data_IF_270357626654
#
_entry.id   IF_270357626654
#
_cell.length_a   1.000
_cell.length_b   1.000
_cell.length_c   1.000
_cell.angle_alpha   90.00
_cell.angle_beta   90.00
_cell.angle_gamma   90.00
#
_symmetry.space_group_name_H-M   'P 1'
#
loop_
_entity.id
_entity.type
_entity.pdbx_description
1 polymer ?
#
# COMPACT_ATOMS: atom_id res chain seq x y z
N UNK A 1 19.16 -8.61 9.36
CA UNK A 1 18.20 -8.44 11.25
C UNK A 1 18.93 -8.29 12.00
N UNK A 2 18.24 -7.09 12.68
CA UNK A 2 19.02 -6.77 14.16
C UNK A 2 18.08 -7.74 15.17
N UNK A 3 18.72 -8.57 15.33
CA UNK A 3 18.30 -9.96 16.53
C UNK A 3 17.69 -9.26 17.79
N UNK A 4 18.57 -8.52 18.60
CA UNK A 4 18.23 -7.82 19.95
C UNK A 4 17.34 -6.53 19.55
N UNK A 5 17.14 -5.95 18.40
CA UNK A 5 15.81 -5.05 17.92
C UNK A 5 14.60 -5.52 18.12
N UNK A 6 14.37 -6.15 17.40
CA UNK A 6 13.62 -7.64 16.95
C UNK A 6 12.88 -8.41 18.17
N UNK A 7 14.13 -8.71 18.88
CA UNK A 7 13.34 -9.37 20.66
C UNK A 7 13.02 -8.30 21.30
N UNK A 8 13.56 -6.75 21.64
CA UNK A 8 13.33 -6.46 23.00
C UNK A 8 12.33 -5.01 22.31
N UNK A 9 12.12 -5.12 21.18
CA UNK A 9 11.40 -3.92 20.68
C UNK A 9 10.22 -3.86 19.63
N UNK A 10 10.57 -4.72 18.56
CA UNK A 10 9.35 -4.91 17.75
C UNK A 10 8.33 -5.89 18.22
N UNK A 11 8.93 -7.47 18.11
CA UNK A 11 8.07 -8.18 18.53
C UNK A 11 7.10 -8.07 19.50
N UNK A 12 7.76 -7.47 20.79
CA UNK A 12 6.67 -7.10 22.19
C UNK A 12 5.91 -6.52 21.61
N UNK A 13 6.34 -5.66 20.73
CA UNK A 13 5.14 -4.37 20.47
C UNK A 13 4.08 -4.88 19.43
N UNK A 14 4.25 -5.54 18.37
CA UNK A 14 3.59 -6.23 17.02
C UNK A 14 2.54 -7.55 17.89
N UNK A 15 3.03 -8.14 19.16
CA UNK A 15 2.58 -8.76 19.98
C UNK A 15 1.27 -8.71 20.63
N UNK A 16 1.22 -7.42 21.16
CA UNK A 16 0.38 -6.59 21.79
C UNK A 16 -0.98 -5.92 21.17
N UNK A 17 -0.08 -5.50 19.67
CA UNK A 17 -1.31 -5.11 18.41
C UNK A 17 -2.22 -6.22 18.34
N UNK A 18 -1.50 -7.47 18.19
CA UNK A 18 -2.42 -8.56 17.36
C UNK A 18 -3.04 -9.22 18.73
N UNK A 19 -2.67 -9.01 20.02
CA UNK A 19 -3.24 -9.22 21.13
C UNK A 19 -5.00 -8.19 21.14
N UNK A 20 -4.91 -7.02 21.08
CA UNK A 20 -5.48 -5.90 20.91
C UNK A 20 -6.56 -6.44 19.99
N UNK A 21 -6.54 -6.58 18.76
CA UNK A 21 -7.59 -7.71 17.71
C UNK A 21 -8.11 -8.96 18.15
N UNK A 22 -7.62 -9.69 19.02
CA UNK A 22 -8.13 -10.66 19.19
C UNK A 22 -9.07 -10.59 20.36
N UNK A 23 -8.85 -8.99 21.40
CA UNK A 23 -9.87 -8.69 22.69
C UNK A 23 -10.82 -7.94 21.83
N UNK A 24 -11.04 -7.28 20.75
CA UNK A 24 -11.71 -6.20 20.47
C UNK A 24 -12.59 -7.18 19.19
N UNK A 25 -12.13 -8.08 18.50
CA UNK A 25 -12.73 -8.79 17.50
C UNK A 25 -14.10 -10.00 18.70
N UNK A 26 -15.05 -9.69 17.76
CA UNK A 26 -16.10 -11.08 18.01
C UNK A 26 -16.35 -12.01 16.92
N UNK A 27 -16.99 -13.18 17.03
CA UNK A 27 -17.30 -14.13 16.41
C UNK A 27 -19.16 -13.68 15.35
N UNK A 28 -18.94 -14.07 14.42
CA UNK A 28 -19.83 -13.63 13.13
C UNK A 28 -20.97 -15.35 13.69
N UNK A 29 -21.96 -15.43 12.95
CA UNK A 29 -22.87 -16.46 13.17
C UNK A 29 -22.41 -17.89 11.78
N UNK A 30 -21.06 -17.26 11.11
CA UNK A 30 -20.67 -18.45 10.59
C UNK A 30 -19.31 -19.03 10.87
N UNK A 31 -18.95 -18.35 12.31
CA UNK A 31 -17.57 -18.87 12.98
C UNK A 31 -16.59 -17.86 12.73
N UNK A 32 -16.61 -16.73 11.67
CA UNK A 32 -15.58 -15.67 11.47
C UNK A 32 -15.75 -14.66 12.59
N UNK A 33 -14.25 -14.28 12.60
CA UNK A 33 -13.97 -13.22 13.19
C UNK A 33 -14.46 -11.80 12.89
N UNK A 34 -14.86 -10.89 13.80
CA UNK A 34 -15.31 -9.50 12.82
C UNK A 34 -14.93 -8.66 13.99
N UNK A 35 -14.73 -7.09 13.76
CA UNK A 35 -14.66 -5.97 14.28
C UNK A 35 -15.92 -5.64 14.75
N UNK A 36 -16.99 -5.72 16.03
CA UNK A 36 -18.37 -5.43 16.39
C UNK A 36 -18.77 -3.63 15.74
N UNK A 37 -17.70 -2.85 15.39
CA UNK A 37 -17.39 -1.64 15.04
C UNK A 37 -16.44 -1.65 14.39
N UNK A 38 -16.26 -0.78 12.73
CA UNK A 38 -15.39 -0.72 11.84
C UNK A 38 -15.64 0.56 11.18
N UNK A 39 -14.37 1.35 10.84
CA UNK A 39 -14.57 2.95 9.95
C UNK A 39 -13.62 2.34 8.98
N UNK A 40 -13.39 3.27 8.02
CA UNK A 40 -12.12 3.65 7.02
C UNK A 40 -12.18 4.75 7.32
N UNK A 41 -10.70 5.54 6.67
CA UNK A 41 -10.49 6.55 7.46
C UNK A 41 -11.11 7.50 5.91
N UNK A 42 -11.59 8.52 6.62
CA UNK A 42 -12.62 10.05 6.25
C UNK A 42 -13.99 9.48 5.43
N UNK A 43 -13.96 8.78 5.06
CA UNK A 43 -15.18 7.64 4.95
C UNK A 43 -16.21 8.05 5.22
N UNK A 44 -16.99 8.83 4.77
CA UNK A 44 -18.64 9.65 5.42
C UNK A 44 -18.23 10.66 6.57
N UNK A 45 -16.82 11.08 6.30
CA UNK A 45 -16.31 11.81 8.15
C UNK A 45 -17.04 11.76 9.59
N UNK A 46 -17.61 12.10 9.93
CA UNK A 46 -18.31 11.80 11.23
C UNK A 46 -19.75 11.75 11.59
N UNK A 47 -20.16 11.33 10.05
CA UNK A 47 -21.87 10.57 10.18
C UNK A 47 -21.94 9.43 10.77
N UNK A 48 -22.85 9.36 11.01
CA UNK A 48 -23.59 7.85 12.06
C UNK A 48 -23.14 6.33 10.70
N UNK A 49 -23.17 6.94 9.21
CA UNK A 49 -22.80 6.00 8.71
C UNK A 49 -21.37 5.59 7.80
N UNK A 50 -20.54 6.50 8.68
CA UNK A 50 -19.35 6.11 8.99
C UNK A 50 -18.87 5.03 9.50
N UNK A 51 -19.58 4.47 10.17
CA UNK A 51 -19.54 3.01 11.60
C UNK A 51 -20.34 1.68 10.64
N UNK A 52 -19.57 0.92 10.56
CA UNK A 52 -19.98 -0.29 9.62
C UNK A 52 -19.97 -1.01 10.73
N UNK A 53 -20.97 -2.07 10.71
CA UNK A 53 -21.15 -3.23 11.29
C UNK A 53 -20.27 -4.52 10.62
N UNK A 54 -20.04 -4.20 9.97
CA UNK A 54 -18.68 -5.39 9.35
C UNK A 54 -17.37 -5.17 9.60
N UNK A 55 -16.29 -5.97 9.73
CA UNK A 55 -14.61 -5.03 9.27
C UNK A 55 -15.01 -4.72 8.30
N UNK A 56 -13.94 -3.38 8.26
CA UNK A 56 -13.83 -3.08 6.88
C UNK A 56 -12.67 -3.29 6.34
N UNK A 57 -12.28 -3.49 4.51
CA UNK A 57 -11.28 -3.67 4.32
C UNK A 57 -9.70 -3.21 4.62
N UNK A 58 -9.83 -1.93 5.21
CA UNK A 58 -9.07 -1.32 5.71
C UNK A 58 -8.40 -1.72 7.03
N UNK A 59 -9.57 -1.90 7.96
CA UNK A 59 -9.06 -2.23 9.42
C UNK A 59 -8.85 -4.02 9.00
N UNK A 60 -8.95 -4.82 7.84
CA UNK A 60 -8.92 -6.00 8.02
C UNK A 60 -7.69 -6.42 7.40
N UNK A 61 -7.02 -5.73 6.27
CA UNK A 61 -6.08 -5.15 5.92
C UNK A 61 -4.84 -5.01 7.17
N UNK A 62 -5.55 -4.06 7.76
CA UNK A 62 -4.27 -3.80 8.79
C UNK A 62 -4.08 -5.15 10.08
N UNK A 63 -5.25 -5.61 10.01
CA UNK A 63 -5.54 -6.94 11.12
C UNK A 63 -4.51 -7.88 10.08
N UNK A 64 -4.36 -8.11 9.38
CA UNK A 64 -4.17 -9.17 8.54
C UNK A 64 -2.17 -9.21 8.18
N UNK A 65 -2.09 -7.86 8.06
CA UNK A 65 -0.37 -7.38 8.01
C UNK A 65 0.52 -7.48 9.60
N UNK A 66 -0.61 -7.35 10.74
CA UNK A 66 -0.12 -7.36 11.69
C UNK A 66 -0.10 -8.75 12.29
N UNK A 67 -1.03 -10.12 12.07
CA UNK A 67 -1.26 -11.30 11.99
C UNK A 67 0.58 -11.84 11.10
N UNK A 68 0.37 -11.51 10.05
CA UNK A 68 1.43 -12.05 9.23
C UNK A 68 2.61 -11.15 9.67
N UNK A 69 2.64 -10.39 9.92
CA UNK A 69 4.07 -10.13 10.65
C UNK A 69 4.68 -9.91 11.85
N UNK A 70 4.20 -10.65 12.59
CA UNK A 70 3.37 -11.27 14.24
C UNK A 70 4.29 -12.48 14.13
N UNK A 71 3.55 -13.89 13.11
CA UNK A 71 3.67 -14.68 12.65
C UNK A 71 5.25 -14.98 12.46
N UNK A 72 5.68 -14.31 11.49
CA UNK A 72 7.28 -14.07 10.73
C UNK A 72 8.37 -13.62 11.67
N UNK A 73 7.95 -12.78 12.62
CA UNK A 73 8.68 -12.43 13.93
C UNK A 73 9.33 -13.59 14.86
N UNK A 74 7.76 -14.27 15.42
CA UNK A 74 7.73 -15.18 15.89
C UNK A 74 8.62 -16.69 15.64
N UNK A 75 8.44 -16.73 14.25
CA UNK A 75 9.41 -17.86 13.62
C UNK A 75 11.02 -17.59 13.54
N UNK A 76 11.24 -16.12 13.11
CA UNK A 76 12.44 -15.90 13.27
C UNK A 76 13.09 -16.15 14.92
N UNK A 77 12.43 -15.23 15.69
CA UNK A 77 12.52 -15.92 17.17
C UNK A 77 12.84 -17.16 17.86
N UNK A 78 12.21 -18.35 17.16
CA UNK A 78 12.20 -19.64 17.36
C UNK A 78 10.94 -20.06 18.09
N UNK A 79 9.80 -18.63 18.18
CA UNK A 79 8.95 -19.00 19.02
C UNK A 79 7.58 -19.81 18.21
N UNK A 80 7.78 -21.03 17.87
CA UNK A 80 7.06 -21.56 16.97
C UNK A 80 5.20 -21.88 17.40
N UNK A 81 5.21 -22.29 18.99
CA UNK A 81 4.01 -21.86 19.18
C UNK A 81 2.92 -20.70 19.19
N UNK A 82 3.90 -19.84 19.17
CA UNK A 82 3.50 -18.43 18.81
C UNK A 82 2.78 -18.06 17.26
N UNK A 83 3.82 -18.30 16.58
CA UNK A 83 3.88 -18.50 14.85
C UNK A 83 2.46 -19.70 14.89
N UNK A 84 2.60 -20.54 15.08
CA UNK A 84 1.05 -21.47 14.73
C UNK A 84 -0.31 -20.61 15.54
N UNK A 85 -0.18 -19.93 16.71
CA UNK A 85 -1.09 -19.04 17.17
C UNK A 85 -1.66 -18.18 15.86
N UNK A 86 -0.84 -17.21 15.52
CA UNK A 86 -0.84 -16.46 14.48
C UNK A 86 -1.27 -16.82 13.22
N UNK A 87 -0.67 -18.05 13.03
CA UNK A 87 -1.22 -18.72 11.52
C UNK A 87 -3.27 -18.82 11.91
N UNK A 88 -3.29 -19.40 13.13
CA UNK A 88 -4.79 -20.05 13.13
C UNK A 88 -5.85 -18.62 13.20
N UNK A 89 -4.98 -17.76 13.71
CA UNK A 89 -5.73 -16.24 14.48
C UNK A 89 -6.07 -15.24 12.37
N UNK A 90 -5.39 -15.85 11.57
CA UNK A 90 -5.18 -15.51 9.99
C UNK A 90 -6.06 -15.68 9.54
N UNK A 91 -6.34 -17.38 10.10
CA UNK A 91 -7.36 -18.32 9.30
C UNK A 91 -8.80 -17.85 9.35
N UNK A 92 -9.01 -17.58 10.84
CA UNK A 92 -10.49 -16.94 11.80
C UNK A 92 -11.08 -15.49 10.79
N UNK A 93 -10.24 -15.01 10.56
CA UNK A 93 -10.37 -13.71 9.57
C UNK A 93 -11.34 -13.87 8.59
N UNK A 94 -12.55 -12.97 7.68
CA UNK A 94 -13.12 -13.35 6.50
C UNK A 94 -11.83 -12.98 5.24
N UNK A 95 -12.04 -13.40 4.23
CA UNK A 95 -11.95 -12.54 3.14
C UNK A 95 -12.06 -11.29 3.16
N UNK A 96 -11.18 -10.58 1.90
CA UNK A 96 -11.45 -9.07 1.51
C UNK A 96 -12.79 -8.96 0.85
N UNK A 97 -13.66 -8.26 1.42
CA UNK A 97 -15.03 -7.54 0.49
C UNK A 97 -14.62 -7.24 -0.79
N UNK A 98 -15.13 -7.71 -1.99
CA UNK A 98 -14.80 -7.50 -2.93
C UNK A 98 -16.20 -8.02 -4.12
N UNK A 99 -16.49 -7.03 -5.11
CA UNK A 99 -17.31 -7.12 -6.59
C UNK A 99 -16.85 -7.30 -7.63
N UNK A 100 -17.59 -6.71 -9.02
CA UNK A 100 -16.84 -6.21 -10.22
C UNK A 100 -16.78 -4.84 -10.07
N UNK A 101 -16.47 -3.88 -9.12
CA UNK A 101 -15.78 -2.70 -8.86
C UNK A 101 -14.56 -3.05 -8.44
N UNK A 102 -14.07 -4.27 -7.82
CA UNK A 102 -12.85 -4.52 -7.31
C UNK A 102 -12.79 -4.52 -5.73
N UNK A 103 -12.06 -4.28 -5.15
CA UNK A 103 -11.65 -4.11 -3.37
C UNK A 103 -12.59 -3.29 -2.87
N UNK A 104 -13.49 -3.19 -1.89
CA UNK A 104 -14.99 -2.43 -1.10
C UNK A 104 -14.45 -1.77 -0.05
N UNK A 105 -14.77 -0.73 0.39
CA UNK A 105 -14.53 -0.12 1.76
C UNK A 105 -14.82 -1.48 2.54
N UNK A 106 -16.56 -1.79 2.58
CA UNK A 106 -16.80 -2.55 3.47
C UNK A 106 -17.93 -3.89 2.80
N UNK A 107 -18.31 -5.12 3.35
CA UNK A 107 -19.27 -5.82 2.53
C UNK A 107 -20.70 -5.08 2.32
N UNK A 108 -20.58 -4.85 0.88
CA UNK A 108 -21.89 -4.26 0.11
C UNK A 108 -21.59 -2.82 0.25
N UNK A 109 -20.77 -2.32 0.16
CA UNK A 109 -19.74 -0.55 0.17
C UNK A 109 -19.44 -0.59 -0.62
N UNK A 110 -19.00 -0.69 -1.78
CA UNK A 110 -18.39 0.06 -2.90
C UNK A 110 -17.58 1.16 -2.98
N UNK A 111 -16.54 1.66 -3.19
CA UNK A 111 -16.59 3.04 -3.10
C UNK A 111 -17.11 3.41 -4.82
N UNK A 112 -18.00 4.33 -4.19
CA UNK A 112 -18.86 5.13 -5.51
C UNK A 112 -19.04 6.83 -5.30
N UNK A 113 -17.83 6.98 -4.63
CA UNK A 113 -17.42 8.60 -5.27
C UNK A 113 -16.13 9.01 -5.02
N UNK A 114 -15.82 10.18 -5.46
CA UNK A 114 -14.43 10.56 -5.68
C UNK A 114 -13.81 10.81 -4.06
N UNK A 115 -12.47 10.39 -3.96
CA UNK A 115 -11.99 10.29 -2.40
C UNK A 115 -10.84 10.28 -2.53
N UNK A 116 -9.81 10.96 -1.48
CA UNK A 116 -8.12 11.52 -1.36
C UNK A 116 -7.88 10.10 -0.51
N UNK A 117 -8.60 9.04 0.07
CA UNK A 117 -8.07 7.98 0.79
C UNK A 117 -8.50 6.98 -0.32
N UNK A 118 -7.69 5.86 -0.45
CA UNK A 118 -7.89 4.22 -1.21
C UNK A 118 -7.44 3.77 -0.02
N UNK A 119 -8.08 3.87 1.28
CA UNK A 119 -7.61 3.09 2.09
C UNK A 119 -7.99 1.08 2.68
N UNK A 120 -9.24 1.09 1.35
CA UNK A 120 -9.53 -0.10 1.12
C UNK A 120 -8.48 -0.60 0.42
N UNK A 121 -8.09 -0.52 -0.27
CA UNK A 121 -6.48 -0.49 -1.11
C UNK A 121 -5.02 -1.35 -0.55
N UNK A 122 -5.38 -1.36 0.84
CA UNK A 122 -4.19 -1.30 1.93
C UNK A 122 -3.64 -2.40 1.56
N UNK A 123 -4.66 -3.73 1.36
CA UNK A 123 -4.15 -4.91 0.91
C UNK A 123 -3.13 -5.17 -0.32
N UNK A 124 -3.41 -4.37 -1.32
CA UNK A 124 -2.37 -4.39 -2.45
C UNK A 124 -1.43 -3.17 -2.23
N UNK A 125 -1.34 -2.03 -1.69
CA UNK A 125 -0.45 -0.93 -1.27
C UNK A 125 -0.49 -0.52 -0.24
N UNK A 126 0.41 -0.53 0.79
CA UNK A 126 1.47 -1.01 0.78
C UNK A 126 1.80 -1.73 0.99
N UNK A 127 0.75 -2.88 1.65
CA UNK A 127 0.85 -3.89 2.68
C UNK A 127 1.33 -5.44 1.78
N UNK A 128 1.32 -5.42 0.37
CA UNK A 128 1.32 -6.55 -0.22
C UNK A 128 0.61 -7.68 -0.39
N UNK A 129 -0.40 -7.99 0.72
CA UNK A 129 -0.92 -8.75 0.81
C UNK A 129 -1.81 -9.64 -0.25
N UNK A 130 -1.94 -9.22 -1.22
CA UNK A 130 -2.58 -8.99 -2.63
C UNK A 130 -1.70 -8.51 -3.58
N UNK A 131 -1.01 -9.29 -4.19
CA UNK A 131 -0.02 -8.63 -5.44
C UNK A 131 -0.38 -9.40 -6.76
N UNK A 132 0.05 -8.68 -7.92
CA UNK A 132 0.23 -9.43 -9.10
C UNK A 132 0.69 -10.64 -9.21
N UNK A 133 1.85 -11.22 -8.30
CA UNK A 133 2.73 -11.86 -8.55
C UNK A 133 1.67 -13.62 -7.87
N UNK A 134 0.62 -13.20 -7.66
CA UNK A 134 -0.58 -14.30 -7.38
C UNK A 134 -1.40 -14.82 -8.42
N UNK A 135 -1.13 -14.31 -9.31
CA UNK A 135 -2.12 -15.03 -10.60
C UNK A 135 -3.06 -13.65 -11.15
N UNK A 136 -3.60 -14.23 -12.27
CA UNK A 136 -4.57 -13.79 -13.04
C UNK A 136 -5.55 -13.33 -12.03
N UNK A 137 -6.18 -13.62 -11.34
CA UNK A 137 -7.10 -13.37 -10.39
C UNK A 137 -7.22 -12.24 -9.35
N UNK A 138 -5.81 -12.16 -8.63
CA UNK A 138 -5.19 -11.17 -8.15
C UNK A 138 -4.92 -9.68 -9.02
N UNK A 139 -4.70 -10.24 -10.03
CA UNK A 139 -3.91 -8.90 -11.24
C UNK A 139 -5.51 -8.39 -11.25
N UNK A 140 -6.31 -9.35 -12.12
CA UNK A 140 -7.39 -8.69 -12.21
C UNK A 140 -8.56 -7.46 -11.18
N UNK A 141 -7.89 -8.46 -10.01
CA UNK A 141 -8.97 -7.70 -9.00
C UNK A 141 -8.32 -6.28 -8.29
N UNK A 142 -7.23 -6.21 -9.08
CA UNK A 142 -6.40 -4.96 -8.42
C UNK A 142 -6.72 -4.00 -9.68
N UNK A 143 -6.37 -4.55 -11.10
CA UNK A 143 -6.61 -3.55 -12.27
C UNK A 143 -7.80 -3.23 -11.75
N UNK A 144 -9.30 -3.76 -12.01
CA UNK A 144 -10.27 -3.28 -11.30
C UNK A 144 -10.47 -2.21 -10.47
N UNK A 145 -9.84 -2.22 -9.13
CA UNK A 145 -9.97 -1.47 -8.08
C UNK A 145 -9.22 -0.27 -8.26
N UNK A 146 -8.05 0.02 -9.11
CA UNK A 146 -7.36 0.79 -9.51
C UNK A 146 -8.29 1.81 -10.45
N UNK A 147 -8.53 0.68 -11.69
CA UNK A 147 -9.64 1.67 -12.46
C UNK A 147 -11.23 2.13 -11.99
N UNK A 148 -11.66 1.53 -11.04
CA UNK A 148 -12.52 1.96 -9.84
C UNK A 148 -12.48 3.36 -9.85
N UNK A 149 -11.33 3.83 -8.86
CA UNK A 149 -10.58 4.93 -8.50
C UNK A 149 -10.42 6.21 -9.60
N UNK A 150 -9.96 5.79 -10.84
CA UNK A 150 -9.78 6.48 -11.58
C UNK A 150 -10.97 7.07 -12.37
N UNK A 151 -11.87 5.74 -12.86
CA UNK A 151 -13.48 6.30 -13.01
C UNK A 151 -13.98 7.21 -12.08
N UNK A 152 -13.89 7.39 -10.95
CA UNK A 152 -14.73 8.34 -9.64
C UNK A 152 -14.19 9.63 -9.89
N UNK A 153 -12.96 9.72 -10.70
CA UNK A 153 -12.56 11.05 -10.70
C UNK A 153 -11.30 11.31 -10.00
N UNK A 154 -10.55 12.75 -10.08
CA UNK A 154 -10.31 13.19 -8.74
C UNK A 154 -10.35 13.98 -8.09
N UNK A 155 -12.01 14.80 -7.96
CA UNK A 155 -12.59 15.75 -7.78
C UNK A 155 -12.40 16.04 -6.12
N UNK A 156 -12.28 14.63 -5.36
CA UNK A 156 -11.71 15.42 -4.38
C UNK A 156 -10.12 14.32 -3.51
N UNK A 157 -9.35 14.50 -4.82
CA UNK A 157 -8.30 14.08 -4.52
C UNK A 157 -7.36 15.03 -4.01
N UNK A 158 -5.97 14.57 -3.30
CA UNK A 158 -5.08 15.45 -2.80
C UNK A 158 -3.92 15.46 -3.65
N UNK A 159 -2.72 15.79 -3.59
CA UNK A 159 -1.18 15.46 -4.39
C UNK A 159 -0.74 13.77 -3.34
N UNK A 160 -1.32 13.98 -2.11
CA UNK A 160 -0.58 12.95 -1.75
C UNK A 160 -1.55 11.37 -2.48
N UNK A 161 -2.87 11.67 -2.90
CA UNK A 161 -3.69 10.55 -3.85
C UNK A 161 -2.79 9.91 -5.18
N UNK A 162 -2.19 10.63 -5.66
CA UNK A 162 -1.16 10.75 -6.79
C UNK A 162 -0.42 10.50 -6.75
N UNK A 163 0.20 10.41 -5.49
CA UNK A 163 1.59 10.10 -5.28
C UNK A 163 1.51 8.78 -4.71
N UNK A 164 0.20 8.08 -3.86
CA UNK A 164 -0.37 6.64 -3.89
C UNK A 164 -0.45 5.82 -5.20
N UNK A 165 -1.43 6.26 -6.09
CA UNK A 165 -1.81 5.84 -7.14
C UNK A 165 -0.42 5.72 -7.77
N UNK A 166 0.59 6.56 -8.19
CA UNK A 166 2.07 6.02 -8.35
C UNK A 166 2.44 5.27 -8.42
N UNK A 167 2.54 4.46 -7.05
CA UNK A 167 3.01 3.59 -6.77
C UNK A 167 2.30 2.48 -6.88
N UNK A 168 0.72 2.31 -7.14
CA UNK A 168 -0.14 1.38 -7.24
C UNK A 168 0.06 1.03 -8.70
N UNK A 169 0.73 2.11 -9.58
CA UNK A 169 0.72 1.80 -10.99
C UNK A 169 2.13 1.46 -11.29
N UNK A 170 3.13 1.75 -10.30
CA UNK A 170 4.29 0.64 -10.24
C UNK A 170 4.33 -0.40 -10.06
N UNK A 171 3.37 -1.53 -9.39
CA UNK A 171 3.06 -2.34 -8.60
C UNK A 171 2.61 -3.41 -9.76
N UNK A 172 1.79 -2.53 -10.50
CA UNK A 172 0.72 -3.48 -11.88
C UNK A 172 2.02 -2.76 -12.99
N UNK A 173 3.31 -2.74 -12.97
CA UNK A 173 4.16 -2.14 -13.93
C UNK A 173 3.91 -1.61 -15.13
N UNK A 174 2.58 -0.53 -14.31
CA UNK A 174 2.39 0.79 -15.30
C UNK A 174 3.13 1.62 -15.06
N UNK A 175 4.67 2.06 -15.52
CA UNK A 175 5.06 3.05 -15.30
C UNK A 175 5.00 4.02 -16.31
N UNK A 176 4.19 3.96 -17.30
CA UNK A 176 3.81 5.29 -17.56
C UNK A 176 2.85 6.32 -17.42
N UNK A 177 1.79 5.14 -16.41
CA UNK A 177 0.57 5.49 -15.43
C UNK A 177 1.33 6.13 -14.08
N UNK A 178 2.65 5.62 -13.78
CA UNK A 178 3.37 6.00 -12.35
C UNK A 178 4.01 7.59 -12.91
N UNK A 179 4.73 7.63 -13.37
CA UNK A 179 5.26 8.64 -14.11
C UNK A 179 4.05 10.37 -14.09
N UNK A 180 3.16 9.47 -15.02
CA UNK A 180 1.78 11.03 -15.18
C UNK A 180 1.71 11.26 -13.87
N UNK A 181 1.32 10.17 -12.90
CA UNK A 181 0.97 10.61 -11.68
C UNK A 181 1.95 11.76 -11.18
N UNK A 182 2.94 11.38 -10.58
CA UNK A 182 4.42 11.69 -10.52
C UNK A 182 3.76 13.68 -10.94
N UNK A 183 4.26 13.48 -12.38
CA UNK A 183 4.12 14.70 -12.92
C UNK A 183 3.14 15.89 -12.09
N UNK A 184 2.02 14.77 -11.94
CA UNK A 184 0.95 16.00 -11.43
C UNK A 184 1.34 16.10 -10.64
N UNK A 185 1.61 15.09 -9.32
CA UNK A 185 2.10 15.92 -8.42
C UNK A 185 2.99 17.02 -8.04
N UNK A 186 4.06 16.60 -8.63
CA UNK A 186 5.46 17.83 -8.99
C UNK A 186 4.41 19.12 -9.31
N UNK A 187 3.97 19.02 -9.97
CA UNK A 187 3.38 20.07 -11.25
C UNK A 187 2.37 20.98 -10.08
N UNK A 188 1.59 19.72 -9.93
CA UNK A 188 0.25 20.69 -9.79
C UNK A 188 -0.46 20.80 -7.81
N UNK A 189 0.58 19.89 -6.93
CA UNK A 189 0.59 20.10 -6.02
C UNK A 189 1.83 20.27 -4.67
N UNK A 190 2.82 20.95 -5.59
CA UNK A 190 3.82 21.11 -4.78
C UNK A 190 4.30 22.61 -4.69
N UNK A 191 4.80 23.58 -4.25
CA UNK A 191 5.05 24.41 -4.08
C UNK A 191 6.40 24.77 -4.26
N UNK A 192 7.27 25.93 -5.24
CA UNK A 192 8.39 26.33 -5.67
C UNK A 192 9.70 25.57 -4.58
N UNK A 193 9.33 25.12 -3.30
CA UNK A 193 10.52 24.62 -2.51
C UNK A 193 10.41 23.10 -3.04
N UNK A 194 9.57 22.59 -3.31
CA UNK A 194 8.89 20.93 -3.87
C UNK A 194 8.03 20.63 -2.44
N UNK A 195 7.59 21.29 -1.48
CA UNK A 195 6.90 20.93 -0.57
C UNK A 195 5.65 20.49 -1.11
N UNK A 196 5.38 19.28 -0.54
CA UNK A 196 3.53 19.31 -0.76
C UNK A 196 2.42 20.07 -0.22
N UNK A 197 1.66 20.58 -1.06
CA UNK A 197 0.46 21.15 -0.52
C UNK A 197 -0.73 20.31 -1.27
N UNK A 198 -1.66 20.07 0.00
CA UNK A 198 -2.97 19.48 -0.32
C UNK A 198 -3.91 19.84 -1.50
N UNK A 199 -3.61 20.91 -2.50
CA UNK A 199 -4.84 21.52 -3.26
C UNK A 199 -4.20 21.66 -4.35
N UNK A 200 -5.09 21.81 -5.75
CA UNK A 200 -4.53 22.06 -7.13
C UNK A 200 -3.79 23.76 -6.88
N UNK A 201 -3.00 24.06 -7.51
CA UNK A 201 -2.41 25.56 -7.14
C UNK A 201 -2.29 25.14 -8.97
N UNK A 202 -2.80 24.58 -9.80
CA UNK A 202 -2.60 24.96 -11.25
C UNK A 202 -3.85 25.25 -11.87
N UNK A 203 -5.35 25.18 -10.75
CA UNK A 203 -6.96 25.01 -11.73
C UNK A 203 -7.18 24.44 -12.83
N UNK A 204 -6.04 23.62 -13.23
CA UNK A 204 -6.22 22.39 -14.20
C UNK A 204 -7.38 21.30 -13.83
N UNK A 205 -7.95 21.28 -13.20
CA UNK A 205 -8.75 20.19 -12.70
C UNK A 205 -8.42 18.98 -12.17
N UNK A 206 -7.10 19.21 -11.70
CA UNK A 206 -7.10 17.87 -10.92
C UNK A 206 -7.35 17.76 -9.52
N UNK A 207 -8.01 18.69 -8.66
CA UNK A 207 -8.75 18.67 -7.58
C UNK A 207 -9.95 19.21 -7.62
N UNK A 208 -10.65 19.33 -6.93
CA UNK A 208 -11.53 20.88 -6.44
C UNK A 208 -10.92 21.24 -5.34
N UNK A 209 -10.14 21.14 -4.45
CA UNK A 209 -9.37 21.86 -3.13
C UNK A 209 -8.43 22.56 -4.11
N UNK A 210 -8.24 23.61 -3.29
CA UNK A 210 -7.28 24.71 -4.03
C UNK A 210 -6.84 25.30 -2.72
N UNK A 211 -6.64 24.63 -1.39
CA UNK A 211 -5.91 25.13 -0.35
C UNK A 211 -4.62 24.55 -0.28
N UNK A 212 -3.89 25.79 0.87
CA UNK A 212 -2.33 25.34 0.64
C UNK A 212 -1.71 24.74 1.80
N UNK A 213 -2.35 24.25 2.97
CA UNK A 213 -1.79 23.55 4.02
C UNK A 213 -0.23 22.49 3.82
N UNK A 214 0.59 22.59 4.11
CA UNK A 214 1.78 21.21 3.77
C UNK A 214 1.41 20.75 4.83
N UNK A 215 1.74 19.38 3.59
CA UNK A 215 1.71 17.75 3.92
C UNK A 215 2.92 17.03 3.47
N UNK A 216 3.82 16.51 4.71
CA UNK A 216 4.95 16.00 4.11
C UNK A 216 4.36 14.39 3.48
N UNK A 217 3.66 13.65 3.59
CA UNK A 217 3.44 12.50 3.16
C UNK A 217 3.08 12.25 2.04
N UNK A 218 2.89 13.55 1.10
CA UNK A 218 3.20 13.19 -0.36
C UNK A 218 4.44 13.50 -0.79
N UNK A 219 5.07 14.03 -0.58
CA UNK A 219 6.80 13.99 -0.83
C UNK A 219 7.24 12.63 -0.38
N UNK A 220 6.77 11.76 0.53
CA UNK A 220 7.14 10.39 0.46
C UNK A 220 6.79 9.30 0.29
N UNK A 221 5.57 9.53 -0.35
CA UNK A 221 4.62 8.98 -0.88
C UNK A 221 5.16 8.65 -2.66
N UNK A 222 6.04 10.66 -2.95
CA UNK A 222 6.57 10.88 -4.42
C UNK A 222 7.78 10.17 -4.42
N UNK A 223 8.32 10.22 -3.28
CA UNK A 223 9.69 9.32 -3.07
C UNK A 223 9.63 7.57 -3.42
N UNK A 224 9.08 7.61 -2.69
CA UNK A 224 8.46 5.57 -2.73
C UNK A 224 8.13 5.15 -4.03
N UNK A 225 7.00 6.27 -4.40
CA UNK A 225 7.03 5.77 -6.11
C UNK A 225 7.71 5.70 -7.09
N UNK A 226 8.90 6.78 -7.04
CA UNK A 226 10.42 6.60 -7.94
C UNK A 226 11.22 5.32 -7.62
N UNK A 227 11.12 5.00 -6.27
CA UNK A 227 11.95 3.55 -5.74
C UNK A 227 11.24 2.27 -6.13
N UNK A 228 9.92 2.38 -6.44
CA UNK A 228 9.28 0.99 -6.97
C UNK A 228 9.29 1.00 -8.11
N UNK A 229 9.16 2.32 -8.92
CA UNK A 229 9.72 2.31 -9.99
C UNK A 229 11.06 1.25 -10.93
N UNK A 230 11.85 1.57 -9.98
CA UNK A 230 13.10 1.35 -10.31
C UNK A 230 13.75 0.02 -9.77
N UNK A 231 12.84 -0.76 -8.34
CA UNK A 231 13.56 -1.32 -7.67
C UNK A 231 12.38 -2.31 -6.81
N UNK A 232 11.75 -2.96 -6.52
CA UNK A 232 11.04 -3.84 -5.92
C UNK A 232 11.37 -5.11 -5.16
N UNK A 233 11.17 -5.71 -4.24
CA UNK A 233 11.29 -6.80 -3.19
C UNK A 233 10.15 -7.43 -2.29
N UNK A 234 9.01 -6.80 -2.06
CA UNK A 234 7.95 -6.86 -1.41
C UNK A 234 7.36 -7.99 -1.23
N UNK A 235 7.33 -9.16 -2.51
CA UNK A 235 6.93 -10.32 -3.08
C UNK A 235 8.01 -11.74 -2.65
N UNK A 236 9.16 -11.49 -1.78
CA UNK A 236 10.46 -12.20 -2.09
C UNK A 236 11.54 -12.57 -3.13
N UNK A 237 10.82 -11.69 -3.94
CA UNK A 237 11.93 -11.65 -5.05
C UNK A 237 11.95 -10.20 -5.79
N UNK A 238 13.60 -10.31 -5.92
CA UNK A 238 14.37 -8.70 -5.93
C UNK A 238 13.96 -8.36 -7.78
N UNK A 239 12.87 -7.73 -8.03
CA UNK A 239 12.46 -7.53 -9.28
C UNK A 239 13.60 -5.79 -9.63
N UNK A 240 14.26 -5.54 -10.83
CA UNK A 240 14.65 -4.43 -10.87
C UNK A 240 14.27 -3.89 -12.17
N UNK A 241 14.03 -2.50 -12.26
CA UNK A 241 13.23 -1.56 -13.43
C UNK A 241 11.61 -2.28 -13.19
N UNK A 242 11.20 -2.56 -12.55
CA UNK A 242 9.77 -3.51 -12.62
C UNK A 242 8.80 -2.60 -13.03
N UNK A 243 8.67 -1.14 -13.31
CA UNK A 243 8.27 0.08 -13.90
C UNK A 243 8.63 0.97 -14.44
N UNK A 244 9.42 1.11 -15.67
CA UNK A 244 9.81 1.96 -15.87
C UNK A 244 9.22 2.40 -17.37
N UNK A 245 8.75 4.34 -16.97
CA UNK A 245 8.03 4.89 -18.24
C UNK A 245 9.41 4.41 -19.65
N UNK A 246 8.21 4.61 -20.95
CA UNK A 246 8.74 4.62 -21.83
C UNK A 246 9.83 5.54 -22.79
N UNK A 247 9.79 6.55 -22.26
CA UNK A 247 10.72 7.71 -21.96
C UNK A 247 11.78 7.57 -21.48
N UNK A 248 11.97 6.52 -20.34
CA UNK A 248 13.40 6.81 -19.73
C UNK A 248 14.41 5.51 -20.17
N UNK A 249 14.74 6.14 -21.04
CA UNK A 249 15.63 5.00 -22.40
C UNK A 249 17.28 5.01 -21.26
N UNK A 250 17.86 5.69 -19.99
CA UNK A 250 18.76 5.84 -19.47
C UNK A 250 18.69 6.14 -17.87
N UNK A 251 18.93 5.47 -16.65
CA UNK A 251 18.23 5.19 -15.86
C UNK A 251 19.84 4.71 -15.35
N UNK A 252 19.94 5.23 -13.76
CA UNK A 252 20.57 4.28 -13.21
C UNK A 252 20.00 4.88 -11.59
N UNK A 253 20.42 3.60 -10.91
CA UNK A 253 21.05 3.58 -8.89
C UNK A 253 21.92 3.08 -8.60
N UNK A 254 21.80 3.41 -7.51
CA UNK A 254 22.88 3.09 -7.10
C UNK A 254 22.78 2.34 -5.05
N UNK A 255 22.92 1.54 -4.95
CA UNK A 255 22.86 0.84 -3.42
C UNK A 255 21.46 1.35 -2.91
N UNK A 256 20.23 0.72 -3.86
CA UNK A 256 19.28 1.27 -2.68
C UNK A 256 18.62 -0.26 -2.28
N UNK A 257 18.05 -0.30 -1.31
CA UNK A 257 17.58 -1.06 -0.15
C UNK A 257 16.59 -1.97 -0.90
N UNK A 258 16.96 -3.84 -0.33
CA UNK A 258 15.85 -4.37 -1.02
C UNK A 258 16.00 -5.32 0.72
N UNK A 259 14.40 -6.30 0.52
CA UNK A 259 14.41 -6.98 1.69
C UNK A 259 15.42 -7.91 2.20
N UNK A 260 15.54 -8.70 2.57
CA UNK A 260 16.19 -9.62 3.01
C UNK A 260 18.10 -9.01 3.07
N UNK A 261 18.19 -7.76 3.56
CA UNK A 261 19.50 -6.70 3.81
C UNK A 261 20.27 -7.33 2.50
N UNK A 262 20.05 -6.69 1.28
CA UNK A 262 20.57 -6.36 0.19
C UNK A 262 20.03 -5.29 -0.26
N UNK A 263 21.87 -4.66 -0.76
CA UNK A 263 21.92 -3.83 -1.49
C UNK A 263 21.97 -3.81 -3.11
N UNK A 264 20.83 -2.79 -3.83
CA UNK A 264 21.13 -3.40 -5.09
C UNK A 264 21.60 -2.28 -5.93
N UNK A 265 22.97 -2.13 -6.98
CA UNK A 265 22.95 -0.90 -7.68
C UNK A 265 22.81 -1.44 -9.35
N UNK A 266 21.89 -1.16 -9.95
CA UNK A 266 22.01 -1.26 -12.10
C UNK A 266 21.57 -0.25 -12.79
N UNK A 267 22.10 0.15 -13.83
CA UNK A 267 22.29 0.51 -15.07
C UNK A 267 21.20 0.00 -16.20
N UNK A 268 19.98 1.03 -16.76
CA UNK A 268 19.59 0.78 -17.76
C UNK A 268 19.78 1.78 -18.78
N UNK A 269 20.55 1.46 -19.94
CA UNK A 269 20.93 1.86 -20.99
C UNK A 269 20.65 1.84 -22.41
N UNK A 270 20.28 2.54 -23.03
CA UNK A 270 19.03 2.53 -24.85
C UNK A 270 18.47 1.68 -24.55
N UNK A 271 17.94 1.48 -23.32
CA UNK A 271 16.83 0.62 -22.91
C UNK A 271 16.43 -0.94 -22.78
N UNK A 272 17.94 -1.06 -22.32
CA UNK A 272 18.34 -2.39 -22.04
C UNK A 272 19.17 -2.28 -20.74
N UNK A 273 18.82 -3.57 -19.72
CA UNK A 273 20.02 -3.73 -18.38
C UNK A 273 21.37 -3.58 -18.88
N UNK A 274 22.17 -2.89 -18.33
CA UNK A 274 23.33 -3.15 -18.76
C UNK A 274 24.04 -3.77 -17.78
N UNK A 275 23.48 -3.60 -16.20
CA UNK A 275 24.48 -4.04 -15.43
C UNK A 275 23.49 -4.16 -14.36
N UNK A 276 23.48 -4.96 -13.34
CA UNK A 276 23.04 -5.29 -12.18
C UNK A 276 23.96 -5.94 -11.24
N UNK A 277 24.26 -5.29 -9.69
CA UNK A 277 25.17 -5.56 -8.97
C UNK A 277 24.47 -5.45 -7.52
N UNK A 278 24.13 -7.09 -6.91
CA UNK A 278 23.75 -7.07 -5.43
C UNK A 278 24.59 -7.82 -4.75
N UNK A 279 24.90 -6.88 -3.49
CA UNK A 279 25.28 -7.01 -2.29
C UNK A 279 24.70 -7.43 -1.23
N UNK A 280 25.28 -8.61 0.01
CA UNK A 280 24.80 -9.12 0.56
C UNK A 280 24.90 -7.99 2.17
N UNK A 281 24.42 -7.67 2.80
CA UNK A 281 24.84 -7.13 4.01
C UNK A 281 25.02 -8.08 5.26
N UNK A 282 24.70 -9.19 5.11
CA UNK A 282 24.69 -10.58 6.01
C UNK A 282 26.28 -11.17 5.95
#
# INVERSE_FOLDING_TARGET
MDSQFLKERAYPWVKEVARFFENVSIYDKQGKRKLPLSSSPEINDNRIDAWFMNTTNYDLANIRITYTVAKEMAETLGLMDEAAHYARQLDEWPDEAVDESGLLIAPGKPMDESHRHFSHLLSFHPFGLIDVSQGIKATNLILRSIKNVEDLGPDYWTGYTYAWLANMKARVADGNGALRNLHIFMNAFCSPNSFHLNGDQTDNGYSQYTYRPFTLEGNFACAAAIQEMLLQSHTGTIKVFPALPTSWKNVSFRNLRAMGAFLVSASYVNGEVASITVTSEK
#
